data_IF_984239087360
#
_entry.id   IF_984239087360
#
_cell.length_a   1.000
_cell.length_b   1.000
_cell.length_c   1.000
_cell.angle_alpha   90.00
_cell.angle_beta   90.00
_cell.angle_gamma   90.00
#
_symmetry.space_group_name_H-M   'P 1'
#
loop_
_entity.id
_entity.type
_entity.pdbx_description
1 polymer ?
#
# COMPACT_ATOMS: atom_id res chain seq x y z
N UNK A 1 -5.31 -85.07 37.37
CA UNK A 1 -4.13 -85.14 36.78
C UNK A 1 -3.76 -85.12 35.56
N UNK A 2 -3.22 -84.41 34.78
CA UNK A 2 -1.41 -84.05 34.89
C UNK A 2 -1.55 -82.61 34.30
N UNK A 3 -1.36 -81.45 35.17
CA UNK A 3 0.63 -81.45 35.31
C UNK A 3 0.92 -80.25 33.81
N UNK A 4 1.36 -78.58 33.87
CA UNK A 4 1.30 -78.20 35.13
C UNK A 4 2.55 -78.15 34.80
N UNK A 5 3.52 -76.17 34.29
CA UNK A 5 4.76 -76.37 33.69
C UNK A 5 4.97 -75.10 33.81
N UNK A 6 5.39 -74.06 35.31
CA UNK A 6 5.74 -72.81 35.42
C UNK A 6 6.43 -72.26 34.76
N UNK A 7 7.06 -71.40 33.75
CA UNK A 7 7.96 -70.35 33.72
C UNK A 7 7.58 -69.25 33.41
N UNK A 8 8.18 -68.26 34.45
CA UNK A 8 9.04 -66.77 34.34
C UNK A 8 7.91 -65.57 33.72
N UNK A 9 7.15 -64.91 34.23
CA UNK A 9 7.02 -63.27 33.80
C UNK A 9 7.65 -63.07 33.06
N UNK A 10 7.95 -62.60 32.15
CA UNK A 10 8.73 -61.04 31.31
C UNK A 10 7.66 -60.03 31.35
N UNK A 11 8.03 -58.71 31.10
CA UNK A 11 7.25 -57.91 31.59
C UNK A 11 7.47 -57.40 29.85
N UNK A 12 6.18 -57.42 29.05
CA UNK A 12 6.08 -56.35 27.88
C UNK A 12 5.02 -55.46 28.21
N UNK A 13 5.77 -53.96 27.90
CA UNK A 13 5.02 -52.74 27.68
C UNK A 13 3.63 -52.41 26.99
N UNK A 14 3.16 -52.05 27.81
CA UNK A 14 1.69 -51.09 27.20
C UNK A 14 2.53 -49.92 26.36
N UNK A 15 2.18 -50.29 25.02
CA UNK A 15 2.62 -48.98 23.71
C UNK A 15 0.74 -48.44 23.54
N UNK A 16 1.39 -47.20 24.35
CA UNK A 16 0.49 -46.15 24.08
C UNK A 16 1.13 -45.75 22.50
N UNK A 17 0.48 -45.18 21.64
CA UNK A 17 0.71 -44.72 20.37
C UNK A 17 0.62 -43.57 21.00
N UNK A 18 1.55 -43.06 21.68
CA UNK A 18 1.69 -41.37 21.71
C UNK A 18 2.73 -40.97 20.46
N UNK A 19 1.57 -40.83 19.76
CA UNK A 19 2.22 -40.02 18.15
C UNK A 19 2.92 -38.78 18.86
N UNK A 20 4.01 -38.40 18.94
CA UNK A 20 4.69 -37.53 19.61
C UNK A 20 4.85 -36.27 18.46
N UNK A 21 3.70 -35.06 19.20
CA UNK A 21 3.39 -33.89 18.34
C UNK A 21 4.75 -33.43 18.29
N UNK A 22 5.40 -33.17 16.96
CA UNK A 22 6.44 -32.84 16.56
C UNK A 22 6.38 -31.04 17.41
N UNK A 23 7.09 -30.49 18.60
CA UNK A 23 6.60 -29.34 19.16
C UNK A 23 7.14 -28.58 17.41
N UNK A 24 6.79 -28.29 16.74
CA UNK A 24 7.52 -26.63 15.96
C UNK A 24 7.49 -25.64 16.88
N UNK A 25 8.60 -24.65 16.69
CA UNK A 25 8.87 -23.55 17.50
C UNK A 25 7.88 -22.65 16.91
N UNK A 26 6.95 -22.14 17.89
CA UNK A 26 5.70 -20.66 17.00
C UNK A 26 6.59 -20.33 15.70
N UNK A 27 7.69 -20.02 15.78
CA UNK A 27 8.01 -19.00 14.57
C UNK A 27 8.43 -20.13 13.24
N UNK A 28 7.79 -21.15 13.26
CA UNK A 28 8.02 -22.44 12.35
C UNK A 28 6.56 -22.31 11.39
N UNK A 29 5.74 -21.80 12.11
CA UNK A 29 4.52 -22.15 11.85
C UNK A 29 4.10 -21.58 10.77
N UNK A 30 3.58 -22.38 9.82
CA UNK A 30 3.14 -21.97 8.48
C UNK A 30 4.33 -21.00 7.19
N UNK A 31 5.57 -21.63 7.75
CA UNK A 31 6.80 -21.46 7.16
C UNK A 31 6.50 -22.08 5.22
N UNK A 32 7.25 -21.05 5.24
CA UNK A 32 6.82 -21.50 3.57
C UNK A 32 5.81 -20.91 2.30
N UNK A 33 4.40 -20.20 3.52
CA UNK A 33 3.59 -19.73 2.83
C UNK A 33 3.64 -18.52 2.07
N UNK A 34 3.17 -18.34 0.38
CA UNK A 34 3.88 -18.05 -0.13
C UNK A 34 2.64 -16.24 -0.24
N UNK A 35 3.20 -15.31 -0.08
CA UNK A 35 3.22 -13.67 0.46
C UNK A 35 2.30 -13.70 -0.97
N UNK A 36 1.24 -13.09 -0.70
CA UNK A 36 -0.14 -12.64 -1.37
C UNK A 36 -0.07 -11.27 -2.18
N UNK A 37 0.70 -10.33 -1.27
CA UNK A 37 1.04 -8.98 -1.69
C UNK A 37 2.35 -8.75 -2.76
N UNK A 38 3.60 -9.51 -1.89
CA UNK A 38 4.95 -9.40 -2.40
C UNK A 38 5.32 -9.79 -3.37
N UNK A 39 4.65 -11.52 -3.98
CA UNK A 39 4.69 -12.41 -4.90
C UNK A 39 5.91 -13.39 -4.17
N UNK A 40 6.69 -13.73 -5.51
CA UNK A 40 8.17 -14.71 -5.11
C UNK A 40 8.98 -14.39 -5.16
N UNK A 41 8.90 -12.95 -6.14
CA UNK A 41 10.24 -11.91 -6.67
C UNK A 41 10.85 -11.88 -5.14
N UNK A 42 9.85 -10.87 -4.79
CA UNK A 42 10.10 -10.04 -3.53
C UNK A 42 10.18 -10.87 -2.05
N UNK A 43 9.41 -12.60 -2.09
CA UNK A 43 9.57 -13.25 -0.89
C UNK A 43 9.64 -14.51 -1.43
N UNK A 44 11.11 -14.62 -1.56
CA UNK A 44 10.99 -15.87 -2.29
C UNK A 44 11.70 -17.06 -0.89
N UNK A 45 10.95 -17.92 -0.84
CA UNK A 45 10.90 -19.03 -0.34
C UNK A 45 9.32 -18.79 0.68
N UNK A 46 9.22 -17.71 0.78
CA UNK A 46 7.86 -17.62 1.31
C UNK A 46 7.68 -17.02 2.89
N UNK A 47 6.44 -17.32 3.25
CA UNK A 47 6.76 -16.62 5.29
C UNK A 47 7.93 -17.45 5.61
N UNK A 48 8.56 -16.95 6.28
CA UNK A 48 9.94 -17.47 7.67
C UNK A 48 9.83 -15.82 8.38
N UNK A 49 8.32 -16.28 9.34
CA UNK A 49 7.82 -15.76 10.71
C UNK A 49 9.53 -14.97 11.66
N UNK A 50 9.67 -13.60 11.88
CA UNK A 50 10.53 -13.49 12.54
C UNK A 50 9.89 -13.94 14.08
N UNK A 51 10.51 -14.38 14.91
CA UNK A 51 10.18 -14.79 15.93
C UNK A 51 9.54 -13.78 17.13
N UNK A 52 9.75 -12.48 17.26
CA UNK A 52 9.25 -11.52 18.19
C UNK A 52 8.16 -10.73 17.61
N UNK A 53 8.49 -10.13 16.18
CA UNK A 53 7.80 -9.09 15.40
C UNK A 53 6.34 -9.77 14.91
N UNK A 54 6.48 -10.90 14.73
CA UNK A 54 5.46 -11.70 13.93
C UNK A 54 5.06 -10.92 12.63
N UNK A 55 6.15 -11.10 11.97
CA UNK A 55 5.93 -9.92 10.24
C UNK A 55 7.00 -11.52 9.86
N UNK A 56 6.93 -11.21 8.07
CA UNK A 56 7.89 -12.13 7.47
C UNK A 56 9.25 -11.43 7.66
N UNK A 57 10.75 -12.45 7.60
CA UNK A 57 11.76 -11.84 7.68
C UNK A 57 12.08 -11.23 6.49
N UNK A 58 12.10 -12.20 5.05
CA UNK A 58 12.22 -11.95 4.09
C UNK A 58 11.58 -10.01 3.29
N UNK A 59 10.21 -10.35 3.63
CA UNK A 59 9.26 -9.28 2.70
C UNK A 59 8.57 -8.14 4.07
N UNK A 60 9.17 -8.88 5.27
CA UNK A 60 8.28 -7.76 5.78
C UNK A 60 6.66 -7.52 6.06
N UNK A 61 6.30 -8.47 5.31
CA UNK A 61 4.71 -8.55 5.78
C UNK A 61 4.12 -9.29 6.62
N UNK A 62 2.83 -9.08 6.90
CA UNK A 62 2.08 -10.05 8.16
C UNK A 62 1.86 -10.79 7.79
N UNK A 63 1.81 -12.14 8.78
CA UNK A 63 1.30 -13.57 8.12
C UNK A 63 0.54 -13.68 7.54
N UNK A 64 -1.19 -12.54 8.16
CA UNK A 64 -2.46 -12.84 6.78
C UNK A 64 -1.93 -12.10 5.69
N UNK A 65 -1.00 -11.59 5.28
CA UNK A 65 -0.78 -11.07 4.32
C UNK A 65 -0.18 -12.55 3.20
N UNK A 66 0.14 -13.51 4.07
CA UNK A 66 0.54 -14.76 3.21
C UNK A 66 -0.44 -15.95 2.67
N UNK A 67 -0.02 -17.05 2.16
CA UNK A 67 -1.34 -17.96 2.01
C UNK A 67 -1.08 -18.84 2.53
N UNK A 68 -1.11 -18.91 4.12
CA UNK A 68 -1.28 -19.94 5.06
C UNK A 68 -2.35 -21.18 4.92
N UNK A 69 -1.60 -22.44 5.38
CA UNK A 69 -2.02 -23.43 5.04
C UNK A 69 -3.50 -24.11 5.63
N UNK A 70 -4.50 -24.23 5.32
CA UNK A 70 -5.86 -24.50 6.05
C UNK A 70 -5.56 -25.07 7.07
N UNK A 71 -4.93 -26.27 7.46
CA UNK A 71 -5.28 -27.12 8.51
C UNK A 71 -4.96 -26.67 10.17
N UNK A 72 -3.90 -26.22 9.78
CA UNK A 72 -2.70 -25.54 11.32
C UNK A 72 -3.80 -24.13 11.63
N UNK A 73 -4.24 -23.52 10.53
CA UNK A 73 -5.00 -22.22 11.18
C UNK A 73 -6.10 -22.92 11.58
N UNK A 74 -7.37 -23.73 11.08
CA UNK A 74 -8.69 -23.98 11.75
C UNK A 74 -8.15 -24.79 12.64
N UNK A 75 -7.07 -25.44 13.82
CA UNK A 75 -7.35 -25.68 15.11
C UNK A 75 -6.73 -24.28 15.59
N UNK A 76 -6.15 -23.28 15.02
CA UNK A 76 -5.99 -21.76 15.66
C UNK A 76 -6.84 -20.56 15.90
N UNK A 77 -8.10 -20.85 15.11
CA UNK A 77 -8.76 -20.29 14.69
C UNK A 77 -9.99 -20.97 16.19
N UNK A 78 -10.09 -22.32 16.23
CA UNK A 78 -11.17 -22.81 16.92
C UNK A 78 -10.50 -22.51 18.80
N UNK A 79 -9.26 -22.69 18.92
CA UNK A 79 -8.41 -22.40 20.26
C UNK A 79 -8.97 -20.91 20.63
N UNK A 80 -8.69 -19.80 19.40
CA UNK A 80 -9.50 -18.37 19.72
C UNK A 80 -10.81 -18.80 20.05
N UNK A 81 -11.46 -19.05 18.77
CA UNK A 81 -13.28 -19.01 19.24
C UNK A 81 -13.59 -19.63 21.15
N UNK A 82 -12.50 -20.95 21.28
CA UNK A 82 -12.86 -21.36 22.46
C UNK A 82 -12.63 -20.70 23.51
N UNK A 83 -11.50 -19.48 23.48
CA UNK A 83 -11.17 -18.65 24.55
C UNK A 83 -12.01 -17.84 24.83
N UNK A 84 -12.93 -17.09 23.94
CA UNK A 84 -13.66 -16.46 23.18
C UNK A 84 -15.37 -16.79 24.10
N UNK A 85 -15.35 -18.09 23.83
CA UNK A 85 -17.04 -18.45 24.43
C UNK A 85 -16.94 -19.90 25.38
N UNK A 86 -17.13 -19.70 26.56
CA UNK A 86 -17.41 -20.66 27.46
C UNK A 86 -18.38 -21.19 28.34
N UNK A 87 -18.57 -22.27 28.20
CA UNK A 87 -19.95 -23.19 29.05
C UNK A 87 -20.26 -22.56 30.60
N UNK A 88 -19.26 -21.95 31.48
CA UNK A 88 -19.22 -21.69 32.88
C UNK A 88 -19.54 -20.11 32.51
N UNK A 89 -19.96 -18.83 31.47
CA UNK A 89 -19.76 -17.99 31.17
C UNK A 89 -21.45 -17.54 32.03
N UNK A 90 -21.14 -16.43 33.20
CA UNK A 90 -22.78 -15.94 33.06
C UNK A 90 -22.81 -15.16 32.15
N UNK A 91 -22.81 -15.42 31.23
CA UNK A 91 -23.74 -14.86 30.23
C UNK A 91 -23.81 -15.25 29.08
N UNK A 92 -25.60 -15.08 29.40
CA UNK A 92 -26.60 -15.93 28.26
C UNK A 92 -26.07 -16.44 27.19
N UNK A 93 -25.92 -15.36 26.41
CA UNK A 93 -25.66 -15.29 25.06
C UNK A 93 -24.11 -16.23 24.54
N UNK A 94 -23.50 -16.30 25.42
CA UNK A 94 -21.94 -16.59 25.15
C UNK A 94 -22.11 -18.31 25.62
N UNK A 95 -22.78 -18.48 26.57
CA UNK A 95 -22.97 -19.99 26.78
C UNK A 95 -24.12 -20.33 25.91
N UNK A 96 -24.79 -19.82 25.59
CA UNK A 96 -25.90 -20.13 24.44
C UNK A 96 -24.94 -20.41 23.34
N UNK A 97 -24.09 -20.03 22.66
CA UNK A 97 -23.18 -19.90 21.26
C UNK A 97 -22.33 -20.79 21.85
N UNK A 98 -21.88 -21.29 22.82
CA UNK A 98 -20.64 -22.28 23.06
C UNK A 98 -21.85 -24.03 22.93
N UNK A 99 -22.70 -23.72 23.80
CA UNK A 99 -23.77 -24.99 23.02
C UNK A 99 -24.01 -25.16 21.56
N UNK A 100 -24.18 -23.84 20.81
CA UNK A 100 -24.47 -24.08 19.49
C UNK A 100 -23.08 -24.56 18.70
N UNK A 101 -21.69 -24.37 19.35
CA UNK A 101 -20.24 -24.80 18.62
C UNK A 101 -20.40 -25.92 19.33
N UNK A 102 -20.97 -26.82 19.75
CA UNK A 102 -20.16 -27.91 20.55
C UNK A 102 -21.46 -28.98 19.73
N UNK A 103 -22.42 -28.20 19.32
CA UNK A 103 -23.39 -29.08 18.73
C UNK A 103 -23.22 -29.24 17.07
N UNK A 104 -22.90 -28.19 16.62
CA UNK A 104 -21.72 -27.81 15.14
C UNK A 104 -20.75 -29.13 15.17
N UNK A 105 -20.03 -29.17 15.76
CA UNK A 105 -18.98 -30.16 15.75
C UNK A 105 -19.39 -31.13 16.09
N UNK A 106 -20.30 -31.52 16.36
CA UNK A 106 -20.82 -33.24 16.32
C UNK A 106 -22.21 -33.44 15.63
N UNK A 107 -22.60 -32.23 14.47
CA UNK A 107 -23.41 -32.55 13.09
C UNK A 107 -22.61 -32.45 11.71
N UNK A 108 -23.31 -33.44 11.08
CA UNK A 108 -22.89 -33.14 9.72
C UNK A 108 -23.06 -32.30 8.86
N UNK A 109 -22.64 -31.08 8.29
CA UNK A 109 -22.54 -30.06 7.47
C UNK A 109 -23.66 -30.30 6.58
N UNK A 110 -24.28 -29.68 6.14
CA UNK A 110 -25.82 -29.50 4.91
C UNK A 110 -24.46 -29.41 3.84
N UNK A 111 -25.15 -30.32 2.32
CA UNK A 111 -23.78 -29.95 1.68
C UNK A 111 -23.96 -28.42 0.77
N UNK A 112 -25.10 -27.74 0.63
CA UNK A 112 -24.90 -26.26 0.73
C UNK A 112 -23.81 -25.61 1.54
N UNK A 113 -23.87 -26.18 2.80
CA UNK A 113 -23.24 -25.28 3.80
C UNK A 113 -21.67 -26.02 3.54
N UNK A 114 -21.05 -27.26 3.61
CA UNK A 114 -19.58 -27.35 2.79
C UNK A 114 -19.01 -26.72 2.02
N UNK A 115 -19.89 -25.97 0.77
CA UNK A 115 -19.30 -25.13 -0.17
C UNK A 115 -18.73 -24.01 0.84
N UNK A 116 -18.75 -23.63 1.58
CA UNK A 116 -18.23 -22.34 2.15
C UNK A 116 -16.80 -22.52 3.46
N UNK A 117 -16.18 -21.91 3.74
CA UNK A 117 -15.14 -21.88 4.65
C UNK A 117 -15.81 -22.05 6.33
N UNK A 118 -17.03 -20.84 5.92
CA UNK A 118 -17.46 -20.65 7.65
C UNK A 118 -18.90 -20.53 7.52
N UNK A 119 -19.27 -20.80 8.22
CA UNK A 119 -21.15 -21.07 7.80
C UNK A 119 -21.91 -19.92 9.62
N UNK A 120 -22.71 -19.12 9.36
CA UNK A 120 -23.15 -19.13 10.85
C UNK A 120 -24.13 -20.12 11.35
N UNK A 121 -23.73 -20.44 13.03
CA UNK A 121 -24.36 -22.05 13.32
C UNK A 121 -25.87 -21.88 13.64
N UNK A 122 -26.51 -23.06 13.71
CA UNK A 122 -27.91 -22.82 13.90
C UNK A 122 -29.13 -22.38 12.85
N UNK A 123 -28.25 -22.25 11.26
CA UNK A 123 -28.92 -21.73 10.19
C UNK A 123 -29.66 -22.48 9.72
N UNK A 124 -31.13 -22.34 9.13
CA UNK A 124 -31.73 -23.38 8.54
C UNK A 124 -30.95 -22.88 7.16
N UNK A 125 -31.26 -24.39 6.25
CA UNK A 125 -30.64 -23.92 4.91
C UNK A 125 -31.29 -22.97 3.81
N UNK A 126 -32.39 -22.50 4.19
CA UNK A 126 -32.90 -21.43 3.20
C UNK A 126 -32.56 -19.95 3.57
N UNK A 127 -32.71 -20.16 5.27
CA UNK A 127 -31.92 -18.52 5.90
C UNK A 127 -30.49 -18.73 5.11
N UNK A 128 -29.24 -19.48 5.97
CA UNK A 128 -27.96 -19.58 5.10
C UNK A 128 -28.23 -18.87 4.05
N UNK A 129 -28.58 -19.84 2.67
CA UNK A 129 -28.79 -19.54 1.35
C UNK A 129 -28.75 -17.63 1.54
N UNK A 130 -29.91 -16.85 2.12
CA UNK A 130 -30.35 -15.78 1.84
C UNK A 130 -29.20 -14.97 2.52
N UNK A 131 -28.89 -15.40 3.77
CA UNK A 131 -27.39 -14.68 4.26
C UNK A 131 -26.11 -14.48 3.05
N UNK A 132 -25.76 -15.76 2.84
CA UNK A 132 -24.40 -15.79 1.81
C UNK A 132 -24.92 -14.96 0.60
N UNK A 133 -25.82 -15.14 0.04
CA UNK A 133 -25.89 -13.87 -1.13
C UNK A 133 -26.33 -12.57 -0.68
N UNK A 134 -26.43 -12.55 0.56
CA UNK A 134 -26.39 -10.85 0.60
C UNK A 134 -25.23 -10.01 1.42
N UNK A 135 -24.16 -11.27 1.30
CA UNK A 135 -22.70 -11.13 1.35
C UNK A 135 -22.18 -9.84 0.21
N UNK A 136 -20.75 -9.14 0.10
CA UNK A 136 -20.22 -9.06 -1.09
C UNK A 136 -19.70 -10.04 -1.71
N UNK A 137 -19.49 -10.02 -3.13
CA UNK A 137 -19.27 -11.05 -3.68
C UNK A 137 -17.57 -11.59 -3.09
N UNK A 138 -16.71 -10.35 -3.36
CA UNK A 138 -15.57 -10.53 -2.68
C UNK A 138 -15.30 -10.89 -1.36
N UNK A 139 -15.98 -11.00 -0.27
CA UNK A 139 -15.90 -11.66 0.97
C UNK A 139 -16.97 -12.73 1.37
N UNK A 140 -18.08 -13.08 0.23
CA UNK A 140 -17.88 -14.68 0.52
C UNK A 140 -17.68 -15.24 1.18
N UNK A 141 -17.38 -16.40 1.79
CA UNK A 141 -16.26 -17.42 2.27
C UNK A 141 -16.16 -18.76 1.17
N UNK A 142 -16.57 -18.92 0.44
CA UNK A 142 -16.75 -19.86 -0.55
C UNK A 142 -15.12 -21.10 -0.76
N UNK A 143 -15.29 -21.86 -0.12
CA UNK A 143 -14.35 -23.08 -0.42
C UNK A 143 -13.30 -22.75 -1.53
N UNK A 144 -11.73 -22.01 -1.16
CA UNK A 144 -11.32 -22.02 -2.54
C UNK A 144 -11.09 -20.50 -3.37
N UNK A 145 -12.03 -19.71 -2.59
CA UNK A 145 -12.10 -18.58 -3.38
C UNK A 145 -11.13 -17.57 -2.61
N UNK A 146 -11.12 -16.12 -3.17
CA UNK A 146 -10.76 -14.84 -2.73
C UNK A 146 -11.78 -14.53 -0.78
N UNK A 147 -12.75 -14.69 -1.32
CA UNK A 147 -13.68 -14.44 0.09
C UNK A 147 -13.14 -15.29 1.09
N UNK A 148 -12.70 -16.85 1.02
CA UNK A 148 -12.09 -17.29 1.96
C UNK A 148 -11.26 -17.25 2.13
N UNK A 149 -10.14 -16.23 1.26
CA UNK A 149 -9.00 -15.67 1.78
C UNK A 149 -8.66 -15.04 2.43
N UNK A 150 -10.02 -13.78 2.54
CA UNK A 150 -10.26 -12.46 3.01
C UNK A 150 -10.65 -12.86 4.66
N UNK A 151 -11.72 -13.71 4.63
CA UNK A 151 -12.19 -14.29 6.01
C UNK A 151 -10.96 -14.40 6.50
N UNK A 152 -9.67 -15.97 6.25
CA UNK A 152 -8.82 -16.05 6.88
C UNK A 152 -7.90 -15.16 7.65
N UNK A 153 -7.54 -14.15 6.50
CA UNK A 153 -6.78 -12.96 6.87
C UNK A 153 -7.62 -11.60 7.82
N UNK A 154 -8.98 -12.03 7.76
CA UNK A 154 -9.70 -11.19 8.57
C UNK A 154 -9.72 -11.80 10.29
N UNK A 155 -9.89 -13.12 10.14
CA UNK A 155 -9.39 -13.83 11.38
C UNK A 155 -8.33 -13.48 12.22
N UNK A 156 -7.50 -13.96 11.34
CA UNK A 156 -5.73 -13.30 11.79
C UNK A 156 -5.78 -12.09 12.29
N UNK A 157 -6.12 -10.95 11.46
CA UNK A 157 -6.09 -9.52 11.74
C UNK A 157 -7.10 -8.97 12.80
N UNK A 158 -8.15 -9.70 13.38
CA UNK A 158 -9.14 -9.01 13.79
C UNK A 158 -9.43 -9.85 15.56
N UNK A 159 -8.61 -11.24 15.38
CA UNK A 159 -8.46 -11.79 16.55
C UNK A 159 -7.04 -12.65 16.71
N UNK A 160 -6.36 -11.65 16.87
CA UNK A 160 -4.93 -12.60 16.93
C UNK A 160 -4.75 -13.49 18.10
N UNK A 161 -4.02 -14.37 17.62
CA UNK A 161 -4.05 -15.60 18.62
C UNK A 161 -3.21 -14.92 20.03
N UNK A 162 -2.28 -14.15 20.04
CA UNK A 162 -1.65 -13.44 20.79
C UNK A 162 -2.17 -12.32 21.57
N UNK A 163 -3.62 -11.58 21.49
CA UNK A 163 -4.24 -11.06 22.29
C UNK A 163 -5.45 -12.63 22.95
N UNK A 164 -5.75 -13.69 23.03
CA UNK A 164 -5.96 -14.73 23.45
C UNK A 164 -5.71 -15.87 24.23
N UNK A 165 -4.45 -15.56 24.23
CA UNK A 165 -3.21 -17.00 24.61
C UNK A 165 -2.02 -16.56 25.15
N UNK A 166 -1.71 -16.23 26.30
CA UNK A 166 -0.55 -15.83 26.77
C UNK A 166 0.55 -16.60 26.51
N UNK A 167 0.72 -17.83 25.93
CA UNK A 167 1.81 -18.52 25.25
C UNK A 167 2.07 -18.27 24.09
N UNK A 168 1.42 -17.35 23.66
CA UNK A 168 2.00 -16.77 22.21
C UNK A 168 2.40 -15.57 22.09
N UNK A 169 2.51 -15.00 23.50
CA UNK A 169 3.10 -13.33 23.94
C UNK A 169 4.65 -13.66 24.02
N UNK A 170 5.21 -12.78 23.69
CA UNK A 170 6.72 -12.44 24.25
C UNK A 170 7.20 -12.49 25.32
N UNK A 171 7.99 -13.25 26.08
CA UNK A 171 8.46 -12.66 27.71
C UNK A 171 7.66 -11.67 28.37
N UNK A 172 5.96 -12.53 28.53
CA UNK A 172 4.90 -11.59 29.46
C UNK A 172 5.29 -11.76 31.10
N UNK A 173 5.32 -10.88 31.95
CA UNK A 173 5.84 -10.90 33.29
C UNK A 173 4.23 -11.55 34.23
N UNK A 174 4.54 -12.45 35.14
CA UNK A 174 3.46 -12.95 35.77
C UNK A 174 2.41 -11.77 35.97
N UNK A 175 3.18 -10.42 36.47
CA UNK A 175 1.92 -9.55 36.58
C UNK A 175 0.99 -9.15 35.20
N UNK A 176 2.14 -8.83 34.08
CA UNK A 176 1.32 -8.70 32.85
C UNK A 176 0.28 -9.83 32.36
N UNK A 177 0.17 -11.21 32.36
CA UNK A 177 0.03 -12.14 32.27
C UNK A 177 -1.56 -12.06 33.12
N UNK A 178 -1.16 -12.18 34.19
CA UNK A 178 -2.75 -11.56 35.08
C UNK A 178 -3.44 -10.41 34.59
N UNK A 179 -3.01 -9.63 34.46
CA UNK A 179 -3.53 -8.33 33.16
C UNK A 179 -4.21 -8.81 32.24
N UNK A 180 -3.21 -9.69 31.71
CA UNK A 180 -4.06 -10.04 30.58
C UNK A 180 -5.27 -11.20 30.67
N UNK A 181 -5.43 -12.07 31.34
CA UNK A 181 -6.57 -12.61 32.41
C UNK A 181 -7.65 -11.82 32.59
N UNK A 182 -7.52 -11.15 33.28
CA UNK A 182 -8.30 -10.05 33.61
C UNK A 182 -9.29 -9.05 33.00
N UNK A 183 -8.42 -8.94 32.05
CA UNK A 183 -8.81 -7.77 30.48
C UNK A 183 -9.45 -8.87 29.91
N UNK A 184 -9.16 -10.05 29.29
CA UNK A 184 -9.50 -11.02 28.34
C UNK A 184 -11.20 -11.18 28.89
N UNK A 185 -11.05 -11.60 30.73
CA UNK A 185 -12.26 -12.31 31.43
C UNK A 185 -13.46 -10.77 31.11
N UNK A 186 -13.14 -9.59 31.48
CA UNK A 186 -13.67 -8.11 31.63
C UNK A 186 -14.11 -7.88 30.12
N UNK A 187 -13.27 -8.37 29.23
CA UNK A 187 -13.72 -8.18 27.79
C UNK A 187 -15.59 -9.43 26.96
N UNK A 188 -14.30 -10.54 27.90
CA UNK A 188 -15.81 -11.70 27.28
C UNK A 188 -17.06 -11.40 28.21
N UNK A 189 -17.05 -11.01 29.40
CA UNK A 189 -18.43 -10.53 29.91
C UNK A 189 -19.07 -9.40 29.42
N UNK A 190 -18.16 -8.16 28.89
CA UNK A 190 -18.61 -7.00 29.20
C UNK A 190 -19.19 -6.90 27.99
N UNK A 191 -18.26 -6.93 27.06
CA UNK A 191 -18.26 -6.48 25.26
C UNK A 191 -18.48 -7.37 24.44
N UNK A 192 -18.22 -8.39 24.44
CA UNK A 192 -17.87 -9.97 23.31
C UNK A 192 -19.57 -10.06 22.97
N UNK A 193 -19.76 -10.31 22.04
CA UNK A 193 -21.44 -10.53 21.66
C UNK A 193 -21.11 -11.74 19.91
N UNK A 194 -22.13 -12.15 19.57
CA UNK A 194 -22.22 -12.50 18.26
C UNK A 194 -23.33 -12.22 17.24
N UNK A 195 -23.24 -11.96 16.09
CA UNK A 195 -24.58 -11.22 15.34
C UNK A 195 -25.30 -12.92 15.36
N UNK A 196 -26.90 -12.19 15.35
CA UNK A 196 -27.97 -13.43 15.13
C UNK A 196 -28.14 -12.19 13.73
N UNK A 197 -28.84 -13.66 12.86
CA UNK A 197 -28.90 -13.69 11.43
C UNK A 197 -30.60 -14.02 11.42
N UNK A 198 -31.26 -13.25 10.94
CA UNK A 198 -32.87 -13.02 11.17
C UNK A 198 -33.11 -12.61 9.68
N UNK A 199 -34.28 -13.17 9.52
CA UNK A 199 -35.35 -12.29 7.97
C UNK A 199 -36.02 -11.66 8.41
N UNK A 200 -36.85 -10.66 7.81
CA UNK A 200 -37.63 -9.84 7.77
C UNK A 200 -38.68 -11.02 7.11
N UNK A 201 -39.39 -11.08 8.36
CA UNK A 201 -40.87 -11.65 8.24
C UNK A 201 -41.74 -10.87 8.11
N UNK A 202 -41.92 -10.24 9.03
CA UNK A 202 -42.98 -9.22 9.52
C UNK A 202 -43.02 -7.91 8.95
N UNK A 203 -44.37 -7.75 8.03
CA UNK A 203 -44.13 -6.35 7.23
C UNK A 203 -44.24 -5.13 8.22
N UNK A 204 -44.84 -5.28 9.39
CA UNK A 204 -45.06 -4.13 10.65
C UNK A 204 -44.04 -3.97 11.03
N UNK A 205 -42.84 -4.53 11.27
CA UNK A 205 -41.54 -4.34 11.89
C UNK A 205 -40.73 -3.29 11.16
N UNK A 206 -40.08 -2.32 11.58
CA UNK A 206 -39.63 -0.94 10.98
C UNK A 206 -38.15 -1.78 11.86
N UNK A 207 -37.05 -2.38 10.58
CA UNK A 207 -36.13 -2.48 10.83
C UNK A 207 -35.20 -1.69 9.78
N UNK A 208 -34.51 -0.92 10.20
CA UNK A 208 -33.22 -0.15 9.86
C UNK A 208 -31.71 -0.56 10.27
N UNK A 209 -31.38 -0.43 9.40
CA UNK A 209 -29.49 -0.48 9.40
C UNK A 209 -29.10 0.19 10.21
N UNK A 210 -28.46 -0.42 11.08
CA UNK A 210 -27.71 0.97 12.56
C UNK A 210 -26.47 1.79 11.76
N UNK A 211 -26.04 1.36 10.27
CA UNK A 211 -24.71 2.02 9.80
C UNK A 211 -25.09 2.87 8.69
N UNK A 212 -25.90 2.27 8.01
CA UNK A 212 -26.43 2.51 6.55
C UNK A 212 -27.56 3.73 6.73
N UNK A 213 -28.43 3.71 8.03
CA UNK A 213 -29.45 3.74 8.03
C UNK A 213 -30.79 3.73 6.94
N UNK A 214 -30.12 2.52 5.93
CA UNK A 214 -31.13 2.27 4.95
C UNK A 214 -32.18 1.34 5.72
N UNK A 215 -33.50 0.87 5.00
CA UNK A 215 -34.41 -0.06 5.32
C UNK A 215 -33.57 -1.15 5.37
N UNK A 216 -34.61 -2.38 6.01
CA UNK A 216 -34.27 -3.47 5.50
C UNK A 216 -35.05 -3.61 4.97
N UNK A 217 -35.54 -4.36 3.74
CA UNK A 217 -36.95 -4.97 3.12
C UNK A 217 -37.56 -6.41 3.53
N UNK A 218 -38.88 -6.46 3.51
CA UNK A 218 -39.63 -7.57 3.52
C UNK A 218 -38.73 -8.76 2.92
N UNK A 219 -38.36 -9.77 3.12
CA UNK A 219 -38.10 -11.05 3.02
C UNK A 219 -36.19 -10.64 3.03
N UNK A 220 -35.70 -9.81 3.48
CA UNK A 220 -34.24 -9.70 3.58
C UNK A 220 -33.92 -10.33 4.74
N UNK A 221 -32.87 -10.00 4.77
CA UNK A 221 -32.33 -10.92 6.48
C UNK A 221 -30.69 -9.58 6.93
N UNK A 222 -31.20 -9.52 7.84
CA UNK A 222 -30.27 -8.49 8.94
C UNK A 222 -29.22 -9.43 9.86
N UNK A 223 -28.56 -8.71 10.51
CA UNK A 223 -27.82 -9.52 11.42
C UNK A 223 -28.15 -8.67 12.96
N UNK A 224 -28.38 -8.83 13.76
CA UNK A 224 -28.42 -8.49 15.21
C UNK A 224 -27.68 -8.31 16.42
N UNK A 225 -27.39 -7.52 17.12
CA UNK A 225 -26.73 -7.29 17.99
C UNK A 225 -26.82 -6.69 18.90
N UNK A 226 -27.26 -8.15 20.33
CA UNK A 226 -27.65 -8.05 21.36
C UNK A 226 -27.40 -7.00 21.98
N UNK A 227 -26.09 -6.75 22.20
CA UNK A 227 -25.55 -5.96 22.94
C UNK A 227 -25.64 -4.30 22.94
N UNK A 228 -25.25 -3.98 21.46
CA UNK A 228 -25.93 -2.85 20.84
C UNK A 228 -27.19 -2.39 21.19
N UNK A 229 -28.87 -3.76 21.47
CA UNK A 229 -30.05 -3.30 21.58
C UNK A 229 -30.75 -4.56 21.02
N UNK A 230 -31.64 -4.45 21.14
CA UNK A 230 -32.66 -5.90 21.04
C UNK A 230 -33.18 -5.53 19.58
N UNK A 231 -33.90 -4.00 19.34
CA UNK A 231 -33.71 -3.46 17.66
C UNK A 231 -32.58 -3.28 16.60
N UNK A 232 -31.28 -3.22 17.57
CA UNK A 232 -30.14 -2.82 16.37
C UNK A 232 -30.06 -4.01 15.29
N UNK A 233 -29.95 -3.72 14.36
CA UNK A 233 -29.54 -4.51 12.92
C UNK A 233 -28.95 -3.55 11.94
N UNK A 234 -28.60 -4.67 11.43
CA UNK A 234 -27.25 -4.33 9.91
C UNK A 234 -27.28 -5.36 8.79
N UNK A 235 -27.47 -4.65 7.88
CA UNK A 235 -27.44 -5.38 6.69
C UNK A 235 -25.89 -6.33 6.85
N UNK A 236 -25.84 -7.53 6.30
CA UNK A 236 -25.13 -8.27 6.32
C UNK A 236 -23.32 -7.64 5.91
N UNK A 237 -23.72 -7.08 4.88
CA UNK A 237 -22.45 -6.30 4.75
C UNK A 237 -22.12 -4.62 5.03
N UNK A 238 -22.88 -4.55 5.95
CA UNK A 238 -22.48 -3.67 6.79
C UNK A 238 -22.31 -3.89 8.31
N UNK A 239 -22.27 -5.17 9.02
CA UNK A 239 -22.24 -5.45 9.97
C UNK A 239 -20.11 -5.15 10.21
N UNK A 240 -19.52 -4.79 10.24
CA UNK A 240 -18.62 -4.16 9.65
C UNK A 240 -17.44 -3.28 11.18
N UNK A 241 -16.38 -3.53 11.63
CA UNK A 241 -15.90 -2.85 12.49
C UNK A 241 -16.17 -1.20 12.59
N UNK A 242 -16.18 -0.46 13.40
CA UNK A 242 -15.77 1.10 13.31
C UNK A 242 -14.94 1.54 13.20
N UNK A 243 -13.42 1.13 13.32
CA UNK A 243 -11.99 1.75 12.97
C UNK A 243 -11.94 1.36 11.62
N UNK A 244 -11.75 -0.29 11.75
CA UNK A 244 -11.30 -0.54 10.32
C UNK A 244 -12.26 -0.74 9.17
N UNK A 245 -13.49 -0.55 9.07
CA UNK A 245 -14.38 -1.07 8.35
C UNK A 245 -14.65 -2.11 7.61
N UNK A 246 -14.11 -3.32 7.72
CA UNK A 246 -14.02 -4.47 7.62
C UNK A 246 -14.94 -5.34 8.17
N UNK A 247 -15.52 -6.20 7.70
CA UNK A 247 -16.65 -7.22 8.26
C UNK A 247 -16.45 -8.22 9.26
N UNK A 248 -16.85 -7.87 10.35
CA UNK A 248 -16.75 -8.15 11.79
C UNK A 248 -16.81 -10.08 11.40
N UNK A 249 -15.39 -10.51 11.86
CA UNK A 249 -15.31 -12.21 11.17
C UNK A 249 -16.11 -12.85 12.16
N UNK A 250 -16.46 -13.81 11.79
CA UNK A 250 -17.74 -14.89 11.92
C UNK A 250 -18.96 -14.62 12.71
N UNK A 251 -19.13 -13.40 12.32
CA UNK A 251 -20.52 -12.10 13.79
C UNK A 251 -19.90 -11.88 14.83
N UNK A 252 -18.69 -12.07 14.60
CA UNK A 252 -17.82 -12.01 15.93
C UNK A 252 -17.72 -10.31 16.45
N UNK A 253 -18.70 -10.04 17.80
CA UNK A 253 -18.08 -8.36 17.73
C UNK A 253 -17.92 -8.15 19.24
N UNK A 254 -17.59 -7.02 19.23
CA UNK A 254 -17.45 -6.50 20.99
C UNK A 254 -17.90 -4.80 20.43
N UNK A 255 -18.88 -4.66 21.48
CA UNK A 255 -19.69 -3.82 21.79
C UNK A 255 -19.20 -2.29 22.93
N UNK A 256 -19.24 -1.61 22.31
CA UNK A 256 -18.70 -0.05 23.59
C UNK A 256 -19.61 0.89 23.15
N UNK A 257 -20.07 2.03 23.76
CA UNK A 257 -20.67 3.16 23.74
C UNK A 257 -21.39 3.43 22.08
N UNK A 258 -22.20 2.40 22.07
CA UNK A 258 -22.94 2.91 20.72
C UNK A 258 -21.96 2.10 19.36
N UNK A 259 -21.03 1.97 19.45
CA UNK A 259 -20.20 1.47 18.64
C UNK A 259 -20.12 -0.28 18.30
N UNK A 260 -19.67 -0.47 17.37
CA UNK A 260 -19.76 -1.87 17.18
C UNK A 260 -17.59 -2.38 16.85
N UNK A 261 -17.25 -3.37 17.35
CA UNK A 261 -15.57 -3.00 17.51
C UNK A 261 -15.17 -4.50 17.11
N UNK A 262 -14.09 -4.72 16.33
CA UNK A 262 -13.41 -6.18 15.65
C UNK A 262 -12.52 -6.38 17.48
N UNK A 263 -12.03 -7.45 17.92
CA UNK A 263 -11.41 -7.47 19.08
C UNK A 263 -9.70 -7.17 19.29
N UNK A 264 -9.55 -6.90 18.05
CA UNK A 264 -8.34 -6.20 17.92
C UNK A 264 -8.34 -4.83 18.15
N UNK A 265 -9.48 -3.49 17.74
CA UNK A 265 -9.56 -2.20 17.79
C UNK A 265 -10.36 -2.30 19.48
N UNK A 266 -11.03 -2.93 19.57
CA UNK A 266 -11.65 -2.96 21.37
C UNK A 266 -10.55 -2.76 21.47
N UNK A 267 -9.64 -4.00 21.56
CA UNK A 267 -8.77 -4.21 22.62
C UNK A 267 -7.48 -2.49 23.01
N UNK A 268 -7.43 -1.99 21.88
CA UNK A 268 -6.52 -1.07 21.43
C UNK A 268 -7.12 0.21 22.20
N UNK A 269 -8.37 0.03 22.61
CA UNK A 269 -9.14 1.27 23.36
C UNK A 269 -8.94 1.12 24.49
N UNK A 270 -8.38 0.00 25.43
CA UNK A 270 -8.03 -0.27 27.12
C UNK A 270 -6.16 -0.51 26.42
N UNK A 271 -5.77 -1.58 25.96
CA UNK A 271 -4.82 -1.59 26.32
C UNK A 271 -3.49 -1.20 24.93
N UNK A 272 -2.71 -0.30 24.75
CA UNK A 272 -1.69 0.46 23.89
C UNK A 272 -1.17 -0.90 22.93
N UNK A 273 -0.83 -1.13 21.89
CA UNK A 273 -0.55 -1.67 21.14
C UNK A 273 0.98 -1.96 20.53
N UNK A 274 1.77 -2.90 20.45
CA UNK A 274 3.03 -1.95 20.34
C UNK A 274 3.72 -2.42 18.49
N UNK A 275 3.92 -0.81 17.79
CA UNK A 275 4.02 -1.21 16.40
C UNK A 275 5.27 -2.31 15.67
N UNK A 276 5.53 -2.64 16.65
CA UNK A 276 7.06 -3.46 16.45
C UNK A 276 6.43 -5.34 16.31
N UNK A 277 6.18 -5.57 17.78
CA UNK A 277 5.68 -7.03 17.66
C UNK A 277 4.33 -7.21 17.16
N UNK A 278 3.31 -6.07 17.32
CA UNK A 278 1.81 -6.81 17.26
C UNK A 278 1.04 -6.85 18.79
N UNK A 279 1.88 -6.79 19.33
CA UNK A 279 1.36 -7.59 20.85
C UNK A 279 0.64 -6.36 21.66
N UNK A 280 -0.50 -6.73 22.68
CA UNK A 280 -0.75 -5.26 23.54
C UNK A 280 0.20 -5.51 24.55
N UNK A 281 0.63 -3.94 24.83
CA UNK A 281 1.04 -3.84 26.33
C UNK A 281 0.29 -4.01 27.69
N UNK A 282 0.28 -4.83 28.58
CA UNK A 282 -0.32 -5.15 29.85
C UNK A 282 0.18 -4.13 30.98
N UNK A 283 1.54 -3.70 31.10
CA UNK A 283 2.22 -2.66 31.62
C UNK A 283 2.40 -1.37 31.43
N UNK A 284 1.57 -0.25 31.96
CA UNK A 284 1.65 0.90 31.36
C UNK A 284 3.07 1.93 31.54
N UNK A 285 3.59 1.06 32.74
CA UNK A 285 5.22 1.65 32.71
C UNK A 285 6.16 0.94 31.80
N UNK A 286 5.39 0.49 30.71
CA UNK A 286 6.91 -0.64 29.68
C UNK A 286 6.21 -0.24 28.58
N UNK A 287 4.97 1.31 28.16
CA UNK A 287 4.71 1.99 27.38
C UNK A 287 5.52 2.78 26.77
N UNK A 288 5.89 2.76 25.34
CA UNK A 288 6.86 4.11 25.21
C UNK A 288 5.85 4.71 23.97
N UNK A 289 6.05 6.00 24.51
CA UNK A 289 5.57 6.94 22.92
C UNK A 289 6.40 7.05 22.19
N UNK A 290 6.72 6.86 21.09
CA UNK A 290 7.59 7.63 20.01
C UNK A 290 7.31 7.71 18.84
N UNK A 291 7.33 8.45 17.62
CA UNK A 291 6.58 8.61 16.22
C UNK A 291 5.68 8.43 16.42
N UNK A 292 4.92 9.21 17.20
CA UNK A 292 3.15 8.97 17.26
C UNK A 292 2.97 7.43 17.22
N UNK A 293 3.43 6.49 17.69
CA UNK A 293 3.63 4.87 17.72
C UNK A 293 3.60 4.37 19.39
N UNK A 294 3.23 3.83 19.44
CA UNK A 294 3.02 3.19 20.81
C UNK A 294 4.36 1.69 20.84
N UNK A 295 5.19 1.37 21.72
CA UNK A 295 5.73 0.88 21.39
C UNK A 295 6.26 -0.45 23.07
N UNK A 296 6.65 -1.46 22.94
CA UNK A 296 7.45 -1.99 24.48
C UNK A 296 8.64 -1.20 24.37
N UNK A 297 9.39 -0.99 25.13
CA UNK A 297 10.51 -0.51 25.91
C UNK A 297 11.42 -1.02 24.98
N UNK A 298 11.98 -2.42 25.02
CA UNK A 298 12.83 -3.34 24.26
C UNK A 298 12.77 -3.25 23.09
N UNK A 299 11.64 -3.05 22.06
CA UNK A 299 10.92 -2.88 20.76
C UNK A 299 11.33 -2.10 19.94
N UNK A 300 11.22 -0.52 20.68
CA UNK A 300 11.72 0.54 20.09
C UNK A 300 12.96 0.47 19.87
N UNK A 301 13.69 0.20 20.88
CA UNK A 301 15.22 0.16 21.09
C UNK A 301 16.27 -0.49 20.15
N UNK A 302 15.55 -0.90 18.97
CA UNK A 302 16.09 -2.21 18.04
C UNK A 302 15.66 -1.55 16.49
N UNK A 303 16.85 -1.56 15.61
CA UNK A 303 16.58 -1.18 14.18
C UNK A 303 15.90 -1.64 13.85
N UNK A 304 14.84 -1.58 12.95
CA UNK A 304 13.99 -2.38 12.08
C UNK A 304 14.31 -3.12 11.05
N UNK A 305 15.62 -2.49 10.47
CA UNK A 305 16.00 -3.49 9.19
C UNK A 305 16.81 -4.72 10.05
N UNK A 306 17.54 -4.62 10.80
CA UNK A 306 18.73 -5.31 11.45
C UNK A 306 19.11 -6.13 13.11
N UNK A 307 17.70 -5.52 13.56
CA UNK A 307 17.55 -6.06 15.22
C UNK A 307 18.50 -5.82 15.72
N UNK A 308 19.46 -5.04 15.45
CA UNK A 308 20.95 -4.34 16.21
C UNK A 308 20.02 -3.54 17.38
N UNK A 309 20.35 -3.38 19.33
CA UNK A 309 20.20 -2.64 19.91
C UNK A 309 20.63 -1.04 19.12
N UNK A 310 19.78 -0.23 19.26
CA UNK A 310 20.35 1.51 19.19
C UNK A 310 20.31 2.38 20.88
N UNK A 311 20.57 1.85 21.90
CA UNK A 311 20.02 2.51 22.92
C UNK A 311 21.73 3.14 23.16
N UNK A 312 22.66 2.80 22.41
CA UNK A 312 23.94 3.11 22.33
C UNK A 312 24.23 3.97 21.22
N UNK A 313 23.76 3.99 20.02
CA UNK A 313 24.08 4.59 19.10
C UNK A 313 23.22 5.65 17.97
N UNK A 314 23.03 6.49 17.81
CA UNK A 314 22.32 7.62 17.21
C UNK A 314 21.72 6.39 15.94
N UNK A 315 20.34 6.83 16.13
CA UNK A 315 19.66 6.21 15.04
C UNK A 315 18.84 7.61 13.95
N UNK A 316 18.21 7.12 12.55
CA UNK A 316 17.41 7.80 11.98
C UNK A 316 16.02 7.21 11.94
N UNK A 317 14.89 8.23 11.67
CA UNK A 317 13.46 7.69 11.19
C UNK A 317 13.14 7.45 10.39
N UNK A 318 12.71 6.15 9.67
CA UNK A 318 12.52 6.02 8.27
C UNK A 318 11.12 5.60 8.53
N UNK A 319 9.95 6.05 7.75
CA UNK A 319 8.88 6.11 8.14
C UNK A 319 7.88 5.74 9.19
N UNK A 320 8.72 6.18 10.40
CA UNK A 320 8.18 6.42 11.49
C UNK A 320 8.45 5.07 12.30
N UNK A 321 10.03 4.28 12.28
CA UNK A 321 10.58 3.22 12.72
C UNK A 321 11.83 3.71 12.45
N UNK A 322 12.24 3.14 13.65
CA UNK A 322 14.02 3.43 13.92
C UNK A 322 14.92 2.48 13.16
N UNK A 323 15.71 3.39 12.72
CA UNK A 323 16.56 2.42 11.79
C UNK A 323 18.06 2.96 12.41
N UNK A 324 19.55 2.06 12.10
CA UNK A 324 20.59 2.23 12.31
C UNK A 324 20.81 2.82 10.83
N UNK A 325 22.03 4.37 11.22
CA UNK A 325 22.50 4.39 10.33
C UNK A 325 23.44 3.61 9.26
N UNK A 326 23.98 2.59 9.45
CA UNK A 326 24.47 1.81 8.60
C UNK A 326 23.07 1.16 7.92
N UNK A 327 22.52 0.92 8.08
CA UNK A 327 21.31 -0.48 7.11
C UNK A 327 20.60 0.94 6.64
N UNK A 328 20.81 2.50 6.74
CA UNK A 328 19.85 3.79 6.35
C UNK A 328 20.45 3.92 4.96
N UNK A 329 22.08 4.40 5.25
CA UNK A 329 23.33 4.28 4.63
C UNK A 329 23.58 3.75 3.16
N UNK A 330 23.17 1.99 3.72
CA UNK A 330 23.47 0.62 2.64
C UNK A 330 21.59 0.73 2.13
N UNK A 331 20.96 1.36 2.50
CA UNK A 331 19.43 1.27 2.03
C UNK A 331 19.61 2.59 0.99
N UNK A 332 20.20 3.91 1.60
CA UNK A 332 20.48 5.07 0.65
C UNK A 332 21.41 4.77 -0.55
N UNK A 333 22.36 3.92 -0.29
CA UNK A 333 23.23 3.67 -1.57
C UNK A 333 22.38 2.52 -2.76
N UNK A 334 21.76 1.36 -2.06
CA UNK A 334 21.14 0.71 -3.46
C UNK A 334 20.15 1.29 -3.88
N UNK A 335 19.20 2.47 -3.18
CA UNK A 335 18.22 3.16 -3.78
C UNK A 335 18.65 4.35 -5.05
N UNK A 336 20.27 4.71 -4.73
CA UNK A 336 20.48 5.86 -5.43
C UNK A 336 20.67 5.42 -7.04
N UNK A 337 22.00 3.60 -6.63
CA UNK A 337 22.25 2.79 -7.74
C UNK A 337 20.99 2.18 -8.76
N UNK A 338 20.02 1.97 -7.67
CA UNK A 338 18.94 1.77 -8.52
C UNK A 338 18.49 2.78 -9.70
N UNK A 339 18.33 3.97 -8.90
CA UNK A 339 17.67 5.19 -9.68
C UNK A 339 18.83 5.81 -10.52
N UNK A 340 19.84 5.73 -10.38
CA UNK A 340 20.82 5.72 -11.81
C UNK A 340 21.00 4.93 -13.10
N UNK A 341 20.68 3.44 -12.40
CA UNK A 341 19.94 2.58 -13.70
C UNK A 341 18.91 3.03 -14.84
N UNK A 342 18.03 3.58 -14.00
CA UNK A 342 16.82 3.80 -14.57
C UNK A 342 16.57 5.63 -15.02
N UNK A 343 17.92 5.99 -15.59
CA UNK A 343 18.25 7.45 -15.66
C UNK A 343 17.33 8.44 -15.21
N UNK A 344 16.83 8.37 -13.43
CA UNK A 344 16.74 8.98 -13.16
C UNK A 344 17.66 10.15 -11.85
N UNK A 345 17.34 11.02 -11.73
CA UNK A 345 17.65 11.86 -10.56
C UNK A 345 17.34 11.40 -8.90
N UNK A 346 18.32 11.42 -7.58
CA UNK A 346 18.30 11.49 -6.45
C UNK A 346 17.86 12.49 -6.11
N UNK A 347 17.35 12.68 -5.01
CA UNK A 347 16.44 14.61 -4.69
C UNK A 347 16.61 13.50 -3.04
N UNK A 348 16.95 14.30 -2.24
CA UNK A 348 16.85 14.00 -0.89
C UNK A 348 16.06 15.18 -0.21
N UNK A 349 15.08 15.03 0.34
CA UNK A 349 14.12 16.34 0.69
C UNK A 349 14.46 16.44 2.78
N UNK A 350 14.10 17.40 3.33
CA UNK A 350 13.83 17.38 4.30
C UNK A 350 13.99 16.54 5.99
N UNK A 351 12.42 15.39 4.99
CA UNK A 351 12.26 14.58 5.82
C UNK A 351 12.53 13.27 5.62
N UNK A 352 13.86 12.59 5.04
CA UNK A 352 14.75 11.80 4.94
C UNK A 352 13.96 11.08 3.68
N UNK A 353 12.94 11.55 2.88
CA UNK A 353 12.39 10.60 1.78
C UNK A 353 12.99 11.29 0.45
N UNK A 354 13.84 10.21 0.63
CA UNK A 354 14.25 10.03 -0.97
C UNK A 354 13.36 9.38 -1.94
N UNK A 355 13.66 10.52 -3.59
CA UNK A 355 12.67 10.09 -4.37
C UNK A 355 13.61 10.33 -5.58
N UNK A 356 13.22 9.36 -6.59
CA UNK A 356 13.96 9.24 -8.23
C UNK A 356 13.11 9.43 -8.80
N UNK A 357 13.29 10.48 -9.36
CA UNK A 357 12.14 11.53 -10.52
C UNK A 357 13.14 11.40 -12.06
N UNK A 358 12.99 11.32 -13.21
CA UNK A 358 13.07 10.97 -14.51
C UNK A 358 13.56 12.55 -14.38
N UNK A 359 14.74 12.29 -15.41
CA UNK A 359 15.85 12.94 -15.79
C UNK A 359 14.92 14.40 -16.72
N UNK A 360 15.18 15.47 -16.61
CA UNK A 360 14.24 16.59 -16.58
C UNK A 360 14.32 16.66 -18.48
N UNK A 361 13.90 16.40 -18.98
CA UNK A 361 13.41 16.36 -20.99
C UNK A 361 13.85 17.80 -21.13
N UNK A 362 15.16 17.42 -22.18
CA UNK A 362 15.50 19.10 -22.85
C UNK A 362 14.08 20.33 -23.77
N UNK A 363 14.40 20.64 -22.99
CA UNK A 363 13.36 22.40 -23.86
C UNK A 363 13.70 22.75 -24.76
N UNK A 364 12.66 22.65 -25.59
CA UNK A 364 12.86 22.99 -26.99
C UNK A 364 12.26 24.39 -27.52
N UNK A 365 13.33 25.04 -27.88
CA UNK A 365 12.74 26.56 -27.79
C UNK A 365 11.78 27.11 -29.39
N UNK A 366 11.09 26.29 -29.82
CA UNK A 366 10.61 26.06 -30.59
C UNK A 366 10.90 25.24 -31.81
N UNK A 367 10.62 25.38 -33.39
CA UNK A 367 10.93 24.20 -34.79
C UNK A 367 11.34 25.01 -35.90
N UNK A 368 12.32 23.97 -36.43
CA UNK A 368 13.03 24.83 -38.15
C UNK A 368 11.78 24.82 -38.61
N UNK A 369 10.71 25.62 -39.33
CA UNK A 369 9.90 25.39 -41.09
C UNK A 369 10.52 24.58 -42.18
N UNK A 370 12.20 24.54 -41.70
CA UNK A 370 12.71 23.64 -43.59
C UNK A 370 12.71 22.25 -43.25
N UNK A 371 12.84 21.72 -41.41
CA UNK A 371 13.25 20.32 -41.46
C UNK A 371 12.41 19.64 -39.76
N UNK A 372 11.48 20.59 -39.20
CA UNK A 372 11.09 20.42 -38.06
C UNK A 372 11.47 20.12 -37.00
N UNK A 373 13.16 19.87 -37.02
CA UNK A 373 13.56 20.09 -35.60
C UNK A 373 13.79 21.10 -34.92
N UNK A 374 13.51 20.69 -33.45
CA UNK A 374 13.57 21.64 -31.98
C UNK A 374 14.74 22.33 -32.03
N UNK A 375 14.61 23.38 -31.82
CA UNK A 375 15.87 24.54 -31.43
C UNK A 375 16.48 24.17 -30.16
N UNK A 376 17.81 24.18 -29.69
CA UNK A 376 18.59 23.49 -28.15
C UNK A 376 18.64 25.27 -27.86
N UNK A 377 18.73 25.87 -26.76
CA UNK A 377 18.39 26.82 -26.06
C UNK A 377 19.96 27.23 -26.43
N UNK A 378 20.39 28.34 -27.17
CA UNK A 378 21.96 28.99 -27.41
C UNK A 378 22.22 28.42 -28.76
N UNK A 379 21.15 28.20 -29.64
CA UNK A 379 21.40 27.71 -31.39
C UNK A 379 20.81 28.83 -32.15
N UNK A 380 22.35 29.27 -32.90
CA UNK A 380 21.48 30.07 -33.83
C UNK A 380 20.44 30.06 -34.86
N UNK A 381 19.74 30.95 -34.80
CA UNK A 381 18.06 30.81 -35.54
C UNK A 381 17.99 32.08 -36.29
N UNK A 382 17.76 31.59 -37.03
CA UNK A 382 17.47 32.48 -38.25
C UNK A 382 15.95 32.77 -38.81
N UNK A 383 15.62 34.04 -38.33
CA UNK A 383 14.42 34.41 -38.56
C UNK A 383 13.63 35.38 -39.64
N UNK A 384 12.76 34.85 -41.20
CA UNK A 384 12.51 35.52 -41.46
C UNK A 384 10.79 35.06 -41.74
N UNK A 385 10.08 36.55 -42.03
CA UNK A 385 8.80 36.40 -42.45
C UNK A 385 8.02 36.05 -41.05
N UNK A 386 8.75 35.85 -40.10
CA UNK A 386 7.67 35.01 -38.91
C UNK A 386 8.28 33.64 -38.33
N UNK A 387 8.93 33.03 -39.64
CA UNK A 387 9.26 31.73 -39.81
C UNK A 387 10.83 31.35 -39.11
N UNK A 388 11.00 30.43 -38.42
CA UNK A 388 12.46 30.07 -38.45
C UNK A 388 13.40 28.92 -38.69
N UNK A 389 14.59 29.13 -38.60
CA UNK A 389 14.96 28.48 -39.80
C UNK A 389 17.09 28.19 -38.82
N UNK A 390 17.15 26.72 -39.19
CA UNK A 390 18.56 26.91 -38.84
C UNK A 390 19.67 27.52 -40.22
N UNK A 391 20.68 27.69 -39.86
CA UNK A 391 22.13 28.26 -40.18
C UNK A 391 21.91 27.62 -42.03
N UNK A 392 21.72 26.34 -41.91
CA UNK A 392 21.80 25.42 -42.62
C UNK A 392 20.77 24.87 -43.42
N UNK A 393 19.78 25.29 -43.01
CA UNK A 393 18.41 25.16 -43.63
C UNK A 393 17.62 26.22 -44.32
N UNK A 394 18.50 27.35 -43.97
CA UNK A 394 17.94 28.64 -45.08
C UNK A 394 19.04 29.00 -45.95
N UNK A 395 18.93 28.30 -47.28
CA UNK A 395 20.05 28.05 -48.33
C UNK A 395 19.15 28.71 -49.40
N UNK A 396 20.11 29.34 -50.61
CA UNK A 396 20.40 29.32 -52.34
C UNK A 396 19.31 28.45 -52.89
N UNK A 397 18.24 28.60 -53.58
CA UNK A 397 17.06 27.47 -54.05
C UNK A 397 17.82 27.30 -55.71
N UNK A 398 19.03 27.94 -56.07
CA UNK A 398 19.48 27.67 -57.08
C UNK A 398 21.12 26.38 -56.88
N UNK A 399 22.16 27.47 -56.27
CA UNK A 399 23.04 26.76 -55.51
C UNK A 399 23.59 26.05 -54.15
N UNK A 400 22.55 25.75 -53.53
CA UNK A 400 22.01 25.06 -52.42
C UNK A 400 23.52 25.67 -50.88
N UNK A 401 23.88 26.18 -51.06
CA UNK A 401 24.62 26.89 -50.29
C UNK A 401 23.88 27.60 -49.11
N UNK A 402 24.15 28.01 -48.04
CA UNK A 402 23.65 28.92 -46.67
C UNK A 402 23.30 30.01 -47.19
N UNK A 403 22.29 30.82 -47.29
CA UNK A 403 22.32 32.18 -47.15
C UNK A 403 22.67 32.89 -46.02
N UNK A 404 22.46 32.33 -44.73
CA UNK A 404 22.79 32.59 -43.56
C UNK A 404 22.94 33.87 -43.29
N UNK A 405 23.54 35.29 -42.98
CA UNK A 405 23.49 36.64 -43.12
C UNK A 405 24.20 37.09 -44.68
N UNK A 406 24.35 36.74 -45.17
CA UNK A 406 24.48 37.30 -46.43
C UNK A 406 23.62 37.71 -46.95
N UNK A 407 23.52 38.72 -48.44
CA UNK A 407 22.39 39.52 -48.95
C UNK A 407 21.80 38.33 -49.99
N UNK A 408 20.18 38.19 -49.90
CA UNK A 408 19.60 37.48 -50.71
C UNK A 408 18.82 38.07 -51.84
N UNK A 409 18.39 37.46 -52.79
CA UNK A 409 17.25 37.78 -53.79
C UNK A 409 16.19 37.29 -53.83
N UNK A 410 14.92 37.37 -54.13
CA UNK A 410 13.82 36.92 -53.48
C UNK A 410 12.93 36.77 -55.39
N UNK A 411 12.87 35.76 -56.07
CA UNK A 411 12.28 36.02 -56.89
C UNK A 411 11.74 34.66 -57.41
N UNK A 412 9.87 35.20 -57.61
CA UNK A 412 9.44 33.95 -57.96
C UNK A 412 9.17 33.04 -56.64
N UNK A 413 8.93 33.55 -55.44
CA UNK A 413 9.08 33.00 -54.40
C UNK A 413 9.97 32.15 -53.60
N UNK A 414 10.85 32.11 -54.42
CA UNK A 414 12.70 31.27 -54.54
C UNK A 414 13.08 32.20 -53.81
N UNK A 415 14.41 31.42 -52.70
CA UNK A 415 15.48 32.52 -52.45
C UNK A 415 16.90 32.32 -52.72
N UNK A 416 17.64 33.29 -53.62
CA UNK A 416 18.97 33.03 -54.38
C UNK A 416 19.58 33.70 -53.65
N UNK A 417 21.31 33.80 -53.50
CA UNK A 417 22.55 34.46 -53.11
C UNK A 417 22.63 35.23 -54.54
N UNK A 418 23.22 36.50 -54.15
CA UNK A 418 23.55 37.75 -54.80
C UNK A 418 24.15 37.05 -56.24
N UNK A 419 25.62 36.10 -56.24
CA UNK A 419 26.19 35.41 -56.96
C UNK A 419 25.18 34.97 -58.15
N UNK A 420 24.47 33.75 -57.55
CA UNK A 420 23.46 33.06 -58.27
C UNK A 420 21.99 34.09 -59.34
N UNK A 421 22.11 35.12 -58.49
CA UNK A 421 21.04 36.43 -58.86
C UNK A 421 21.75 36.87 -60.28
N UNK A 422 22.74 37.66 -60.39
CA UNK A 422 23.73 37.89 -60.89
C UNK A 422 23.94 37.04 -62.12
N UNK A 423 24.56 36.04 -61.74
CA UNK A 423 24.41 34.99 -63.11
C UNK A 423 23.04 34.59 -63.80
N UNK A 424 21.82 35.00 -63.19
CA UNK A 424 20.92 34.98 -63.88
C UNK A 424 20.28 36.22 -64.98
N UNK A 425 21.08 37.13 -64.21
CA UNK A 425 20.75 38.74 -64.71
C UNK A 425 22.07 39.01 -65.57
N UNK A 426 22.68 38.48 -65.54
CA UNK A 426 23.98 38.94 -66.96
C UNK A 426 24.03 39.42 -68.17
N UNK A 427 22.13 39.76 -68.09
CA UNK A 427 22.47 39.94 -70.18
C UNK A 427 21.94 41.51 -70.01
N UNK A 428 21.55 42.45 -68.95
CA UNK A 428 21.54 43.97 -68.90
C UNK A 428 22.24 44.36 -67.47
N UNK A 429 23.23 44.89 -68.36
CA UNK A 429 24.27 45.91 -67.23
C UNK A 429 24.41 47.52 -66.99
N UNK A 430 24.35 47.67 -65.99
CA UNK A 430 25.58 49.10 -65.69
C UNK A 430 24.40 50.24 -64.96
N UNK A 431 25.65 50.57 -63.77
CA UNK A 431 25.53 51.50 -62.87
C UNK A 431 24.53 51.72 -61.74
N UNK A 432 24.23 52.11 -60.28
CA UNK A 432 25.31 52.73 -60.17
C UNK A 432 25.37 52.88 -58.59
N UNK A 433 26.47 53.18 -57.76
CA UNK A 433 27.01 53.10 -56.14
C UNK A 433 26.12 54.30 -55.56
N UNK A 434 25.45 53.85 -54.46
CA UNK A 434 26.09 54.69 -53.50
C UNK A 434 25.32 54.75 -51.92
N UNK A 435 26.23 54.69 -50.93
CA UNK A 435 25.49 54.33 -49.05
C UNK A 435 25.20 55.45 -48.59
N UNK A 436 23.85 54.76 -47.87
CA UNK A 436 23.75 55.85 -46.72
C UNK A 436 23.82 55.21 -44.99
N UNK A 437 24.47 55.26 -44.13
CA UNK A 437 24.33 54.52 -42.93
C UNK A 437 23.40 55.17 -41.82
N UNK A 438 22.66 54.70 -41.74
CA UNK A 438 21.57 55.05 -40.20
C UNK A 438 21.45 53.94 -39.09
N UNK A 439 20.76 53.83 -37.88
CA UNK A 439 20.59 52.79 -37.06
C UNK A 439 19.17 52.39 -36.84
N UNK A 440 19.45 51.09 -36.40
CA UNK A 440 18.24 50.27 -35.69
C UNK A 440 16.84 50.32 -35.98
N UNK A 441 16.23 49.18 -36.57
CA UNK A 441 15.40 48.30 -36.45
C UNK A 441 14.91 48.24 -37.65
N UNK A 442 14.25 47.44 -37.78
CA UNK A 442 13.93 46.10 -39.38
C UNK A 442 14.59 45.81 -40.32
N UNK A 443 14.16 44.84 -40.94
CA UNK A 443 14.62 44.11 -42.41
C UNK A 443 14.00 45.44 -43.49
N UNK A 444 15.19 46.20 -43.99
CA UNK A 444 14.69 46.46 -45.04
C UNK A 444 15.21 46.46 -46.67
N UNK A 445 13.99 46.01 -46.89
CA UNK A 445 13.88 45.40 -48.62
C UNK A 445 13.92 46.90 -49.13
N UNK A 446 15.10 47.08 -50.50
CA UNK A 446 15.08 47.68 -51.36
C UNK A 446 14.99 47.45 -52.99
N UNK A 447 13.73 47.99 -53.48
CA UNK A 447 13.10 47.73 -55.13
C UNK A 447 14.51 48.24 -55.56
N UNK A 448 14.66 47.30 -56.41
CA UNK A 448 15.72 47.36 -58.02
C UNK A 448 14.99 46.81 -58.84
N UNK A 449 14.66 47.61 -59.73
CA UNK A 449 14.18 47.20 -61.56
C UNK A 449 13.36 46.18 -61.40
N UNK A 450 12.27 45.84 -62.34
CA UNK A 450 10.93 45.14 -62.23
C UNK A 450 11.29 43.58 -61.93
N UNK A 451 10.70 43.30 -60.59
CA UNK A 451 10.76 41.58 -60.24
C UNK A 451 11.69 41.36 -59.26
N UNK A 452 12.83 42.13 -58.68
CA UNK A 452 13.97 41.69 -57.90
C UNK A 452 13.28 42.41 -56.59
N UNK A 453 13.98 41.75 -55.17
CA UNK A 453 13.85 42.11 -54.32
C UNK A 453 15.36 41.83 -53.75
N UNK A 454 15.95 42.70 -52.96
CA UNK A 454 17.27 42.52 -52.56
C UNK A 454 17.14 42.54 -51.17
N UNK A 455 17.24 41.53 -50.77
CA UNK A 455 16.88 41.17 -48.79
C UNK A 455 18.06 41.40 -48.10
N UNK A 456 18.35 42.16 -47.02
CA UNK A 456 19.44 41.97 -45.80
C UNK A 456 18.77 41.11 -44.88
N UNK A 457 19.38 40.13 -44.23
CA UNK A 457 18.89 39.58 -42.67
C UNK A 457 20.31 39.83 -41.73
N UNK A 458 20.01 40.31 -40.86
CA UNK A 458 20.27 40.41 -38.99
C UNK A 458 20.14 39.49 -38.39
N UNK A 459 20.78 38.61 -37.90
CA UNK A 459 20.80 37.55 -36.52
C UNK A 459 20.21 38.38 -35.36
N UNK A 460 18.98 38.08 -34.76
CA UNK A 460 18.75 37.67 -33.46
C UNK A 460 19.65 36.92 -32.30
N UNK A 461 20.36 36.97 -31.30
CA UNK A 461 20.73 35.98 -30.64
C UNK A 461 19.39 36.13 -29.63
N UNK A 462 18.57 35.24 -29.10
CA UNK A 462 18.20 34.75 -27.61
C UNK A 462 18.86 35.11 -26.88
N UNK A 463 18.88 36.02 -26.07
CA UNK A 463 19.47 36.75 -24.78
C UNK A 463 18.52 35.63 -23.71
N UNK A 464 19.17 34.52 -22.93
CA UNK A 464 18.21 34.04 -21.89
C UNK A 464 18.44 35.22 -21.04
N UNK A 465 17.32 35.19 -20.42
CA UNK A 465 17.28 35.99 -18.95
C UNK A 465 16.91 35.13 -18.14
N UNK A 466 18.62 34.76 -17.73
CA UNK A 466 18.68 34.05 -16.00
C UNK A 466 19.03 35.68 -15.05
N UNK A 467 17.95 35.84 -14.37
CA UNK A 467 17.63 36.67 -13.17
C UNK A 467 18.25 35.57 -12.28
N UNK A 468 19.37 35.68 -11.53
CA UNK A 468 19.73 35.61 -9.90
C UNK A 468 19.16 36.08 -8.58
N UNK A 469 18.12 35.21 -8.07
CA UNK A 469 18.02 35.64 -7.06
C UNK A 469 19.26 35.65 -6.06
N UNK A 470 19.97 36.86 -5.80
CA UNK A 470 20.24 37.17 -4.84
C UNK A 470 19.73 37.91 -3.89
N UNK A 471 19.75 37.25 -2.94
CA UNK A 471 18.92 38.20 -1.53
C UNK A 471 20.13 39.34 -0.67
N UNK A 472 19.66 40.54 -0.48
CA UNK A 472 20.74 41.42 0.54
C UNK A 472 21.20 40.89 1.56
N UNK A 473 22.58 41.06 1.50
CA UNK A 473 23.23 41.43 2.51
C UNK A 473 23.86 43.20 2.74
N UNK A 474 23.37 43.97 3.43
CA UNK A 474 24.38 44.88 4.23
C UNK A 474 23.50 45.01 5.33
N UNK A 475 23.61 45.31 6.05
CA UNK A 475 25.03 46.09 6.66
C UNK A 475 24.65 47.32 6.95
N UNK A 476 24.52 48.21 8.10
CA UNK A 476 25.39 49.30 8.43
C UNK A 476 24.42 49.89 9.94
N UNK A 477 25.43 50.67 10.62
CA UNK A 477 25.75 50.58 12.19
C UNK A 477 24.26 52.08 12.39
N UNK A 478 23.90 51.95 13.65
CA UNK A 478 24.64 52.86 15.16
C UNK A 478 24.15 52.06 16.21
#
# INVERSE_FOLDING_TARGET
MIGGQLESMDSASLNSDHKKRKFALGHEKNAGAPCLKCGPEKCEGGLDLHFWRKICKTCKCKPEEHDVKRAEEEASFYHVIRSLFSKDSSVGQIRDYFHKLEAASNTPRSEYAKQFAWCPLGLEQRLLIKYMDALPPQMKPKVGSDGAKYRRKQMMYQLPIHDHDESYCDNLTEPEKESMRQFSEHRNQNALGVGDVREKSNPVSKWICYRCNGPINLGEVAVFASRAGRDKCWHPGCFVCDVCNNLLVDLIYFYKEGGIYCGRHYAELFKPRCSACDELIYAEERVLEAMDKKWHHNHHSVCDHCDKPLSTQSFVTVEGKPWCNKCHDEDLANRSEKCKQLDGEFSNNNNNKTTCHPSPEPTVLGVCDTCGIGFIPGETKIVYQSKSFHHNCFICDMCKKPLGTAQFVKRDGGQFCVDCDDASNAKVRKHHTQVHRGSIGTITCAETLPNSTVCDIRISRSVSSTTPLIGPQSSNPQ
#
